data_IF_545314280363
#
_entry.id   IF_545314280363
#
_cell.length_a   1.000
_cell.length_b   1.000
_cell.length_c   1.000
_cell.angle_alpha   90.00
_cell.angle_beta   90.00
_cell.angle_gamma   90.00
#
_symmetry.space_group_name_H-M   'P 1'
#
loop_
_entity.id
_entity.type
_entity.pdbx_description
1 polymer ?
#
# COMPACT_ATOMS: atom_id res chain seq x y z
N UNK A 1 15.58 -11.36 3.75
CA UNK A 1 16.15 -10.59 2.42
C UNK A 1 15.43 -9.62 2.15
N UNK A 2 16.02 -8.16 1.43
CA UNK A 2 15.32 -7.13 0.97
C UNK A 2 15.32 -6.77 -0.17
N UNK A 3 14.70 -6.80 -0.76
CA UNK A 3 15.11 -6.43 -2.17
C UNK A 3 15.47 -4.46 -2.65
N UNK A 4 16.45 -3.88 -3.10
CA UNK A 4 16.95 -3.23 -2.98
C UNK A 4 17.26 -2.11 -4.90
N UNK A 5 16.25 -0.82 -4.90
CA UNK A 5 16.22 -0.59 -6.13
C UNK A 5 15.99 1.06 -6.15
N UNK A 6 16.38 1.38 -7.54
CA UNK A 6 16.17 2.91 -7.88
C UNK A 6 17.54 2.95 -7.40
N UNK A 7 17.54 4.28 -7.46
CA UNK A 7 18.83 5.44 -7.51
C UNK A 7 19.55 5.19 -6.35
N UNK A 8 20.29 4.02 -6.18
CA UNK A 8 21.20 3.63 -5.06
C UNK A 8 22.62 2.60 -6.43
N UNK A 9 23.62 2.94 -5.72
CA UNK A 9 25.18 2.41 -6.71
C UNK A 9 24.98 1.02 -7.13
N UNK A 10 24.48 -0.04 -6.33
CA UNK A 10 24.28 -0.93 -6.60
C UNK A 10 22.66 -1.78 -6.24
N UNK A 11 21.84 -1.97 -7.03
CA UNK A 11 20.44 -2.63 -7.10
C UNK A 11 20.63 -3.76 -6.87
N UNK A 12 19.64 -4.64 -5.85
CA UNK A 12 19.56 -6.02 -6.00
C UNK A 12 19.39 -6.42 -4.87
N UNK A 13 18.99 -7.78 -4.17
CA UNK A 13 18.79 -8.57 -2.70
C UNK A 13 19.71 -8.06 -1.97
N UNK A 14 19.41 -8.10 -0.71
CA UNK A 14 20.45 -8.11 0.48
C UNK A 14 20.17 -8.33 1.71
N UNK A 15 20.84 -9.11 2.38
CA UNK A 15 20.57 -9.75 3.35
C UNK A 15 21.20 -8.68 4.98
N UNK A 16 20.04 -8.41 5.90
CA UNK A 16 20.15 -7.85 7.20
C UNK A 16 19.99 -8.43 7.93
N UNK A 17 20.28 -8.09 9.07
CA UNK A 17 20.19 -8.77 10.41
C UNK A 17 18.63 -8.23 11.07
N UNK A 18 18.04 -8.94 11.28
CA UNK A 18 16.79 -8.68 12.22
C UNK A 18 17.20 -7.28 12.74
N UNK A 19 15.60 -5.90 12.44
CA UNK A 19 15.90 -4.69 12.98
C UNK A 19 16.96 -3.71 12.49
N UNK A 20 17.29 -4.30 11.35
CA UNK A 20 18.04 -3.31 10.12
C UNK A 20 16.80 -2.28 10.07
N UNK A 21 17.36 -1.08 9.38
CA UNK A 21 16.92 -0.23 8.78
C UNK A 21 16.86 -0.21 7.87
N UNK A 22 16.05 1.12 6.84
CA UNK A 22 16.11 1.39 5.52
C UNK A 22 17.31 2.00 5.57
N UNK A 23 17.98 3.05 6.13
CA UNK A 23 19.76 2.96 5.95
C UNK A 23 20.27 1.95 5.95
N UNK A 24 20.39 1.15 6.34
CA UNK A 24 21.45 0.31 6.57
C UNK A 24 21.69 -0.98 5.61
N UNK A 25 19.75 -0.75 4.73
CA UNK A 25 19.72 -1.25 3.24
C UNK A 25 20.25 -0.69 2.17
N UNK A 26 20.21 0.77 2.25
CA UNK A 26 21.18 1.42 1.37
C UNK A 26 22.78 1.82 1.83
N UNK A 27 23.05 1.48 2.60
CA UNK A 27 24.35 1.78 2.93
C UNK A 27 25.17 0.24 2.32
N UNK A 28 24.35 -1.14 2.79
CA UNK A 28 24.84 -1.90 2.17
C UNK A 28 24.81 -1.83 0.00
N UNK A 29 23.61 -1.21 0.18
CA UNK A 29 23.73 -1.01 -1.75
C UNK A 29 24.79 -0.24 -1.90
N UNK A 30 25.56 0.49 -1.06
CA UNK A 30 26.40 1.35 -1.24
C UNK A 30 26.40 2.60 -1.49
N UNK A 31 25.04 3.40 -1.13
CA UNK A 31 24.96 4.77 -0.33
C UNK A 31 24.05 4.93 -2.08
N UNK A 32 23.30 6.01 -1.64
CA UNK A 32 22.78 6.93 -3.01
C UNK A 32 23.65 7.45 -4.16
N UNK A 33 23.08 7.05 -5.23
CA UNK A 33 23.66 8.12 -6.35
C UNK A 33 23.35 9.80 -6.45
N UNK A 34 23.91 10.40 -6.96
CA UNK A 34 24.30 12.50 -6.30
C UNK A 34 22.78 12.43 -7.31
N UNK A 35 21.58 11.81 -8.08
CA UNK A 35 20.66 11.71 -8.34
C UNK A 35 19.34 11.62 -7.26
N UNK A 36 19.95 10.66 -6.65
CA UNK A 36 18.75 10.40 -5.23
C UNK A 36 17.70 11.13 -4.77
N UNK A 37 16.96 11.10 -4.76
CA UNK A 37 16.25 12.03 -3.90
C UNK A 37 16.22 11.56 -2.48
N UNK A 38 16.60 11.46 -1.69
CA UNK A 38 16.95 11.17 -0.20
C UNK A 38 16.09 11.58 0.96
N UNK A 39 15.42 12.75 0.79
CA UNK A 39 14.21 13.31 1.65
C UNK A 39 13.00 12.69 1.31
N UNK A 40 12.91 11.85 0.38
CA UNK A 40 11.68 11.45 0.11
C UNK A 40 11.41 10.24 0.73
N UNK A 41 12.60 9.67 1.34
CA UNK A 41 12.33 8.48 2.35
C UNK A 41 12.70 8.30 3.75
N UNK A 42 11.69 7.44 4.35
CA UNK A 42 12.08 7.40 5.63
C UNK A 42 12.94 6.43 6.16
N UNK A 43 14.06 6.72 5.98
CA UNK A 43 15.60 6.00 6.26
C UNK A 43 15.41 5.11 7.98
N UNK A 44 14.66 5.49 8.80
CA UNK A 44 13.79 5.61 10.36
C UNK A 44 13.75 4.31 10.56
N UNK A 45 13.17 3.51 9.10
CA UNK A 45 11.94 2.34 9.22
C UNK A 45 12.54 1.05 9.28
N UNK A 46 12.15 0.11 10.38
CA UNK A 46 12.82 -1.01 10.49
C UNK A 46 12.29 -1.78 8.98
N UNK A 47 13.31 -2.31 8.14
CA UNK A 47 13.21 -3.21 7.75
C UNK A 47 12.57 -4.34 7.74
N UNK A 48 11.35 -5.30 6.93
CA UNK A 48 11.17 -6.20 7.25
C UNK A 48 11.39 -7.56 6.13
N UNK A 49 11.59 -8.49 6.73
CA UNK A 49 11.84 -9.82 5.52
C UNK A 49 11.09 -9.85 4.22
N UNK A 50 11.48 -10.03 3.08
CA UNK A 50 10.42 -9.76 1.82
C UNK A 50 10.16 -8.73 1.65
N UNK A 51 10.24 -7.81 2.21
CA UNK A 51 10.22 -6.35 1.63
C UNK A 51 11.25 -5.55 0.68
N UNK A 52 10.53 -4.27 0.36
CA UNK A 52 11.21 -3.34 -0.67
C UNK A 52 11.63 -2.59 -0.76
N UNK A 53 12.75 -2.02 -0.80
CA UNK A 53 13.31 -0.47 -0.96
C UNK A 53 13.48 -0.07 -1.85
N UNK A 54 12.34 1.04 -2.61
CA UNK A 54 12.92 1.82 -3.40
C UNK A 54 13.35 3.35 -3.30
N UNK A 55 14.38 3.58 -4.13
CA UNK A 55 14.90 5.40 -4.03
C UNK A 55 14.64 6.25 -5.28
N UNK A 56 13.79 7.16 -4.52
CA UNK A 56 13.52 7.83 -6.64
C UNK A 56 14.22 8.94 -6.57
N UNK A 57 14.54 8.87 -7.72
CA UNK A 57 15.54 10.02 -8.19
C UNK A 57 14.83 11.69 -7.84
N UNK A 58 15.39 12.39 -7.69
CA UNK A 58 15.11 14.07 -7.67
C UNK A 58 14.40 14.77 -8.77
N UNK A 59 12.87 14.71 -8.42
CA UNK A 59 12.34 15.47 -9.54
C UNK A 59 10.64 14.50 -9.64
N UNK A 60 11.43 13.29 -9.44
CA UNK A 60 10.40 11.50 -9.67
C UNK A 60 9.66 11.63 -8.86
N UNK A 61 8.42 11.68 -9.12
CA UNK A 61 6.91 11.84 -8.09
C UNK A 61 6.84 9.89 -8.49
N UNK A 62 7.13 9.64 -6.70
CA UNK A 62 7.58 8.45 -6.41
C UNK A 62 5.87 7.57 -6.98
N UNK A 63 5.90 7.07 -7.79
CA UNK A 63 4.40 6.38 -7.70
C UNK A 63 4.67 4.71 -7.21
N UNK A 64 5.44 4.70 -6.71
CA UNK A 64 5.50 3.06 -6.02
C UNK A 64 5.22 3.94 -4.38
N UNK A 65 4.44 3.12 -3.53
CA UNK A 65 4.26 3.65 -2.26
C UNK A 65 5.45 2.87 -1.48
N UNK A 66 6.13 4.06 -0.94
CA UNK A 66 6.80 3.88 -0.10
C UNK A 66 6.47 3.16 1.30
N UNK A 67 6.48 1.85 1.51
CA UNK A 67 6.31 0.98 2.28
C UNK A 67 6.70 1.47 3.40
N UNK A 68 5.32 1.57 4.28
CA UNK A 68 5.41 2.25 5.54
C UNK A 68 5.22 1.12 6.37
N UNK A 69 5.87 0.14 6.95
CA UNK A 69 5.88 -0.74 7.73
C UNK A 69 4.07 -0.79 8.67
N UNK A 70 3.67 -1.64 7.94
CA UNK A 70 2.04 -1.56 8.30
C UNK A 70 1.07 -1.63 7.52
N UNK A 71 1.47 -2.15 6.63
CA UNK A 71 0.07 -2.94 5.68
C UNK A 71 0.67 -4.30 5.40
N UNK A 72 0.69 -5.60 5.61
CA UNK A 72 0.37 -6.70 4.52
C UNK A 72 -0.34 -6.41 3.49
N UNK A 73 0.33 -5.94 2.33
CA UNK A 73 -0.51 -6.18 0.93
C UNK A 73 0.28 -7.84 0.81
N UNK A 74 -0.92 -8.72 1.40
CA UNK A 74 -1.13 -9.36 0.26
C UNK A 74 -2.03 -9.12 -0.65
N UNK A 75 -2.14 -9.90 -1.69
CA UNK A 75 -2.41 -9.81 -3.20
C UNK A 75 -4.27 -10.33 -2.55
N UNK A 76 -4.95 -10.57 -1.49
CA UNK A 76 -6.04 -10.95 -0.47
C UNK A 76 -6.59 -9.88 0.18
N UNK A 77 -7.63 -9.41 -0.98
CA UNK A 77 -8.63 -8.65 -0.03
C UNK A 77 -8.61 -7.03 0.28
N UNK A 78 -9.27 -6.43 -0.40
CA UNK A 78 -9.08 -4.42 0.29
C UNK A 78 -9.99 -4.98 2.06
N UNK A 79 -9.22 -4.23 2.55
CA UNK A 79 -10.17 -3.91 3.91
C UNK A 79 -11.12 -2.34 3.36
N UNK A 80 -11.91 -2.86 4.10
CA UNK A 80 -13.36 -1.67 3.94
C UNK A 80 -13.33 -0.84 4.63
N UNK A 81 -12.80 -0.67 5.96
CA UNK A 81 -12.84 0.40 7.33
C UNK A 81 -11.26 1.39 6.95
N UNK A 82 -10.63 0.26 6.21
CA UNK A 82 -9.20 0.79 5.97
C UNK A 82 -8.78 1.80 4.29
N UNK A 83 -9.49 0.78 3.51
CA UNK A 83 -9.11 1.36 2.43
C UNK A 83 -9.31 2.59 1.82
N UNK A 84 -8.84 3.70 1.23
CA UNK A 84 -9.00 4.90 0.19
C UNK A 84 -9.95 4.50 -0.53
N UNK A 85 -10.42 5.54 -0.78
CA UNK A 85 -11.25 5.53 -2.56
C UNK A 85 -10.66 5.24 -3.60
N UNK A 86 -9.34 5.22 -3.62
CA UNK A 86 -8.98 4.98 -4.93
C UNK A 86 -8.49 3.30 -5.23
N UNK A 87 -8.46 2.96 -3.87
CA UNK A 87 -8.03 1.09 -3.48
C UNK A 87 -9.67 0.62 -3.95
N UNK A 88 -10.35 1.07 -3.65
CA UNK A 88 -12.09 0.90 -3.55
C UNK A 88 -12.24 0.56 -4.97
N UNK A 89 -11.88 1.76 -5.57
CA UNK A 89 -11.96 1.53 -7.14
C UNK A 89 -11.32 1.26 -8.68
N UNK A 90 -9.97 0.15 -7.80
CA UNK A 90 -9.59 -0.84 -8.32
C UNK A 90 -10.72 -2.36 -8.23
N UNK A 91 -11.68 -1.90 -7.32
CA UNK A 91 -12.28 -2.77 -7.39
C UNK A 91 -13.40 -3.96 -8.67
N UNK A 92 -13.43 -4.44 -9.60
CA UNK A 92 -14.40 -4.67 -10.53
C UNK A 92 -15.93 -4.37 -10.40
N UNK A 93 -16.31 -2.89 -11.46
CA UNK A 93 -17.49 -2.73 -10.59
C UNK A 93 -17.63 -1.42 -9.84
N UNK A 94 -16.39 -0.91 -8.97
CA UNK A 94 -16.61 0.01 -8.62
C UNK A 94 -16.12 0.95 -8.77
N UNK A 95 -16.83 2.26 -9.24
CA UNK A 95 -16.51 3.80 -9.86
C UNK A 95 -16.39 4.21 -8.76
N UNK A 96 -15.30 5.65 -9.35
CA UNK A 96 -15.03 6.24 -8.10
C UNK A 96 -16.25 7.25 -7.42
N UNK A 97 -17.78 7.26 -7.60
CA UNK A 97 -18.75 7.37 -6.90
C UNK A 97 -19.36 6.57 -6.28
N UNK A 98 -19.09 5.12 -6.81
CA UNK A 98 -19.46 3.89 -5.62
C UNK A 98 -18.44 4.06 -4.59
N UNK A 99 -17.11 4.33 -4.47
CA UNK A 99 -15.97 4.36 -3.43
C UNK A 99 -16.33 5.21 -2.82
N UNK A 100 -16.57 6.73 -3.89
CA UNK A 100 -17.31 7.74 -2.50
C UNK A 100 -18.24 7.37 -1.47
N UNK A 101 -19.11 6.64 -2.15
CA UNK A 101 -20.19 5.97 -1.37
C UNK A 101 -20.12 5.06 0.10
N UNK A 102 -18.87 4.11 -0.30
CA UNK A 102 -18.79 3.64 0.56
C UNK A 102 -17.84 4.27 1.99
N UNK A 103 -16.97 5.39 1.40
CA UNK A 103 -16.27 6.33 2.92
C UNK A 103 -17.13 6.94 2.77
N UNK A 104 -18.17 7.40 2.44
CA UNK A 104 -19.03 8.15 3.42
C UNK A 104 -20.13 7.42 4.15
N UNK A 105 -20.38 6.32 3.71
CA UNK A 105 -21.59 5.34 4.49
C UNK A 105 -20.35 5.05 5.88
N UNK A 106 -19.18 4.64 5.79
CA UNK A 106 -18.34 4.50 7.11
C UNK A 106 -18.19 5.16 7.98
N UNK A 107 -18.11 6.66 7.42
CA UNK A 107 -17.91 7.94 8.43
C UNK A 107 -19.23 8.27 8.83
N UNK A 108 -20.40 7.96 8.00
CA UNK A 108 -21.80 8.35 8.74
C UNK A 108 -22.63 7.43 9.57
N UNK A 109 -22.31 6.33 9.23
CA UNK A 109 -23.24 5.29 9.81
C UNK A 109 -22.02 4.12 10.88
N UNK A 110 -20.35 4.18 10.29
CA UNK A 110 -19.79 4.23 11.65
C UNK A 110 -19.19 2.53 11.00
N UNK A 111 -17.91 2.32 11.18
CA UNK A 111 -17.27 1.26 10.30
C UNK A 111 -17.81 0.05 10.08
N UNK A 112 -18.03 -0.98 8.72
CA UNK A 112 -18.44 -1.75 8.80
C UNK A 112 -17.57 -3.06 9.16
N UNK A 113 -19.16 -4.16 9.77
CA UNK A 113 -18.80 -5.20 10.86
C UNK A 113 -18.97 -6.28 9.72
N UNK A 114 -19.63 -6.18 8.90
CA UNK A 114 -19.95 -7.44 7.60
C UNK A 114 -19.84 -7.11 6.59
N UNK A 115 -19.18 -8.10 5.57
CA UNK A 115 -19.22 -7.58 4.25
C UNK A 115 -20.40 -7.78 3.52
N UNK A 116 -21.52 -7.88 4.17
CA UNK A 116 -22.77 -6.89 3.43
C UNK A 116 -23.27 -5.92 3.92
N UNK A 117 -22.93 -5.55 4.62
CA UNK A 117 -23.10 -3.92 4.51
C UNK A 117 -22.72 -2.96 3.50
N UNK A 118 -21.66 -3.66 2.44
CA UNK A 118 -21.91 -3.06 1.52
C UNK A 118 -22.90 -3.08 0.46
N UNK A 119 -24.14 -3.62 1.17
CA UNK A 119 -25.61 -3.23 0.49
C UNK A 119 -26.59 -2.65 0.83
N UNK A 120 -26.18 -1.35 1.79
CA UNK A 120 -26.52 -0.66 2.09
C UNK A 120 -26.12 0.47 1.73
N UNK A 121 -24.64 0.22 0.89
CA UNK A 121 -24.25 1.59 0.30
C UNK A 121 -25.08 2.03 -1.40
N UNK A 122 -24.93 3.13 -1.51
CA UNK A 122 -26.04 3.78 -2.07
C UNK A 122 -25.27 3.66 -3.32
N UNK A 123 -25.86 2.54 -4.34
CA UNK A 123 -25.16 2.27 -6.21
C UNK A 123 -24.19 1.04 -5.84
N UNK A 124 -24.20 0.11 -4.94
CA UNK A 124 -23.90 -1.40 -4.66
C UNK A 124 -24.97 -2.12 -4.85
N UNK A 125 -25.12 -3.09 -5.84
CA UNK A 125 -26.39 -3.88 -5.99
C UNK A 125 -25.90 -5.09 -5.78
N UNK A 126 -26.68 -6.00 -5.70
CA UNK A 126 -26.25 -7.82 -5.54
C UNK A 126 -24.92 -7.76 -6.45
N UNK A 127 -25.44 -7.61 -7.71
CA UNK A 127 -24.01 -8.24 -8.69
C UNK A 127 -23.27 -7.69 -8.78
N UNK A 128 -22.82 -6.66 -8.23
CA UNK A 128 -21.73 -5.80 -7.40
C UNK A 128 -21.09 -6.38 -6.22
N UNK A 129 -21.87 -6.42 -5.53
CA UNK A 129 -21.49 -7.33 -3.93
C UNK A 129 -21.18 -8.69 -4.41
N UNK A 130 -21.61 -9.36 -4.95
CA UNK A 130 -21.24 -10.73 -5.65
C UNK A 130 -19.89 -10.63 -5.87
N UNK A 131 -19.34 -9.65 -6.62
CA UNK A 131 -17.77 -9.68 -7.29
C UNK A 131 -17.16 -9.22 -6.20
N UNK A 132 -17.21 -8.46 -5.23
CA UNK A 132 -16.85 -7.50 -4.62
C UNK A 132 -16.62 -8.90 -3.08
N UNK A 133 -17.35 -9.50 -2.18
CA UNK A 133 -17.09 -10.53 -1.62
C UNK A 133 -15.51 -11.30 -1.18
N UNK A 134 -15.39 -11.78 -2.56
CA UNK A 134 -14.29 -12.55 -2.60
C UNK A 134 -12.89 -11.62 -2.48
N UNK A 135 -13.15 -10.17 -2.90
CA UNK A 135 -12.09 -9.21 -3.20
C UNK A 135 -12.08 -8.42 -2.08
N UNK A 136 -12.76 -8.73 -1.04
CA UNK A 136 -12.93 -7.46 -0.02
C UNK A 136 -12.59 -7.90 1.30
N UNK A 137 -12.18 -7.02 2.47
CA UNK A 137 -12.11 -8.13 3.72
C UNK A 137 -12.34 -7.10 4.55
N UNK A 138 -13.14 -7.23 6.47
CA UNK A 138 -13.07 -6.33 7.30
C UNK A 138 -12.00 -6.78 8.57
N UNK A 139 -11.46 -5.39 8.76
CA UNK A 139 -10.26 -5.57 10.03
C UNK A 139 -10.75 -4.52 11.33
#
# INVERSE_FOLDING_TARGET
>A
MIDVKGAVKTEGLYELPAGSRINDAIEAAGGFLPEADSRSINLAVIVLDESAVYVPKQGEESLMPVATAGTSAEPGLVDLNSATADELTELPGIGPAKAAAIVSHRTENGPFKSVEQLMDVTGIGEKSFEQLKELVRIR
#
